data_IF_798764279646
#
_entry.id   IF_798764279646
#
_cell.length_a   1.000
_cell.length_b   1.000
_cell.length_c   1.000
_cell.angle_alpha   90.00
_cell.angle_beta   90.00
_cell.angle_gamma   90.00
#
_symmetry.space_group_name_H-M   'P 1'
#
loop_
_entity.id
_entity.type
_entity.pdbx_description
1 polymer ?
#
# COMPACT_ATOMS: atom_id res chain seq x y z
N UNK A 1 10.33 2.68 -5.42
CA UNK A 1 9.21 2.63 -5.88
C UNK A 1 8.18 2.29 -4.58
N UNK A 2 7.36 3.69 -4.39
CA UNK A 2 5.99 3.41 -3.54
C UNK A 2 4.58 4.02 -4.89
N UNK A 3 3.83 2.92 -4.02
CA UNK A 3 2.24 2.91 -4.93
C UNK A 3 1.80 3.61 -3.78
N UNK A 4 0.83 4.55 -4.96
CA UNK A 4 -0.37 5.61 -3.53
C UNK A 4 -1.51 4.36 -3.82
N UNK A 5 -2.01 4.13 -2.37
CA UNK A 5 -3.63 3.35 -1.98
C UNK A 5 -4.28 4.34 -1.81
N UNK A 6 -5.28 3.83 -1.59
CA UNK A 6 -6.96 4.68 -1.74
C UNK A 6 -6.68 5.35 -0.13
N UNK A 7 -5.41 5.29 0.74
CA UNK A 7 -5.75 5.97 2.12
C UNK A 7 -4.76 6.90 1.75
N UNK A 8 -3.93 7.25 1.41
CA UNK A 8 -2.95 8.00 0.43
C UNK A 8 -3.89 9.06 0.16
N UNK A 9 -4.58 8.76 -1.02
CA UNK A 9 -5.47 9.76 -1.69
C UNK A 9 -6.25 10.49 -0.66
N UNK A 10 -6.55 10.55 0.32
CA UNK A 10 -7.18 10.94 1.35
C UNK A 10 -6.78 13.08 1.80
N UNK A 11 -5.06 12.57 1.95
CA UNK A 11 -3.97 13.50 2.12
C UNK A 11 -4.81 14.81 1.65
N UNK A 12 -4.22 14.73 0.58
CA UNK A 12 -4.83 15.89 -0.74
C UNK A 12 -5.82 16.12 -1.12
N UNK A 13 -7.07 15.44 -0.94
CA UNK A 13 -8.40 15.75 -0.92
C UNK A 13 -8.62 16.47 0.65
N UNK A 14 -8.60 16.34 1.69
CA UNK A 14 -8.74 16.71 2.69
C UNK A 14 -8.15 18.32 2.82
N UNK A 15 -7.11 18.32 2.06
CA UNK A 15 -6.25 19.73 2.21
C UNK A 15 -7.15 20.71 1.19
N UNK A 16 -7.69 20.29 0.38
CA UNK A 16 -8.29 21.10 -0.60
C UNK A 16 -10.23 20.72 -0.16
N UNK A 17 -10.38 19.66 0.24
CA UNK A 17 -12.08 19.73 0.28
C UNK A 17 -11.99 19.17 2.13
N UNK A 18 -12.25 19.89 3.16
CA UNK A 18 -11.79 19.13 4.38
C UNK A 18 -13.22 18.08 4.85
N UNK A 19 -14.15 18.83 4.45
CA UNK A 19 -15.13 18.06 4.24
C UNK A 19 -15.21 16.69 4.00
N UNK A 20 -14.22 16.34 3.46
CA UNK A 20 -13.85 14.61 2.92
C UNK A 20 -13.36 13.92 4.53
N UNK A 21 -13.34 14.85 5.49
CA UNK A 21 -13.09 14.29 6.66
C UNK A 21 -13.74 13.21 7.46
N UNK A 22 -15.07 13.25 6.81
CA UNK A 22 -16.81 12.66 6.89
C UNK A 22 -16.11 11.17 6.90
N UNK A 23 -15.72 11.15 5.32
CA UNK A 23 -15.24 9.68 4.80
C UNK A 23 -13.82 9.17 5.08
N UNK A 24 -12.55 9.60 5.61
CA UNK A 24 -11.39 9.95 5.86
C UNK A 24 -11.32 9.23 7.01
N UNK A 25 -12.07 9.45 7.83
CA UNK A 25 -12.34 9.18 9.10
C UNK A 25 -12.03 7.30 9.40
N UNK A 26 -13.05 6.64 8.38
CA UNK A 26 -13.26 5.44 8.40
C UNK A 26 -12.35 4.82 7.44
N UNK A 27 -10.94 5.58 7.47
CA UNK A 27 -10.08 4.73 7.09
C UNK A 27 -8.59 5.50 7.16
N UNK A 28 -8.58 5.83 9.15
CA UNK A 28 -7.68 6.35 9.67
C UNK A 28 -7.26 7.65 9.82
N UNK A 29 -8.37 8.49 9.63
CA UNK A 29 -8.20 9.99 9.00
C UNK A 29 -7.66 10.86 10.49
N UNK A 30 -8.51 10.56 11.55
CA UNK A 30 -8.32 11.16 12.89
C UNK A 30 -7.08 10.79 13.29
N UNK A 31 -6.42 9.56 13.17
CA UNK A 31 -5.25 8.89 13.57
C UNK A 31 -4.08 9.67 12.86
N UNK A 32 -4.48 9.87 11.68
CA UNK A 32 -3.34 10.74 11.04
C UNK A 32 -3.16 12.26 11.31
N UNK A 33 -4.20 12.85 11.64
CA UNK A 33 -3.96 14.38 11.82
C UNK A 33 -3.42 14.33 13.55
N UNK A 34 -3.68 12.95 14.43
CA UNK A 34 -2.77 12.85 15.81
C UNK A 34 -1.47 12.86 15.62
N UNK A 35 -1.30 12.40 14.40
CA UNK A 35 0.02 11.73 14.20
C UNK A 35 0.64 12.74 13.76
N UNK A 36 0.43 13.46 12.94
CA UNK A 36 1.10 15.42 12.95
C UNK A 36 1.01 16.22 14.24
N UNK A 37 0.64 15.50 15.35
CA UNK A 37 0.55 16.54 16.50
C UNK A 37 -1.00 17.27 16.45
N UNK A 38 -1.61 17.05 15.78
CA UNK A 38 -3.38 17.87 15.86
C UNK A 38 -3.69 17.09 17.03
N UNK A 39 -4.93 17.49 17.32
CA UNK A 39 -6.07 17.65 18.56
C UNK A 39 -7.00 17.31 18.04
N UNK A 40 -8.07 16.55 17.00
CA UNK A 40 -9.17 16.88 16.62
C UNK A 40 -10.17 16.83 17.55
N UNK A 41 -11.44 16.78 17.58
CA UNK A 41 -12.83 16.28 18.40
C UNK A 41 -13.49 15.40 17.62
N UNK A 42 -13.81 13.97 18.27
CA UNK A 42 -14.63 13.02 17.81
C UNK A 42 -15.28 13.27 16.47
N UNK A 43 -16.06 13.79 16.55
CA UNK A 43 -16.73 15.01 15.42
C UNK A 43 -16.69 16.05 15.24
N UNK A 44 -15.48 16.07 14.55
CA UNK A 44 -15.30 17.46 13.99
C UNK A 44 -16.12 18.25 13.20
N UNK A 45 -16.41 19.64 14.10
CA UNK A 45 -17.78 20.59 12.99
C UNK A 45 -17.64 20.94 11.95
N UNK A 46 -17.96 21.69 10.90
CA UNK A 46 -17.35 21.97 9.66
C UNK A 46 -16.24 23.32 9.64
N UNK A 47 -16.44 23.99 11.13
CA UNK A 47 -15.32 24.97 11.19
C UNK A 47 -13.85 24.53 11.61
N UNK A 48 -14.38 23.31 12.67
CA UNK A 48 -12.97 22.56 13.41
C UNK A 48 -12.27 21.93 11.86
N UNK A 49 -13.04 21.29 11.14
CA UNK A 49 -11.88 20.55 9.79
C UNK A 49 -11.29 21.44 9.19
N UNK A 50 -12.12 22.91 8.96
CA UNK A 50 -11.40 23.93 8.19
C UNK A 50 -9.80 24.41 8.79
N UNK A 51 -9.85 24.15 10.20
CA UNK A 51 -8.71 24.50 11.01
C UNK A 51 -8.18 23.29 11.18
N UNK A 52 -8.62 22.18 11.24
CA UNK A 52 -7.37 20.92 10.65
C UNK A 52 -6.77 21.01 10.01
N UNK A 53 -7.60 21.35 8.34
CA UNK A 53 -7.06 21.35 7.33
C UNK A 53 -5.95 22.48 6.97
N UNK A 54 -5.56 23.49 7.98
CA UNK A 54 -4.69 24.68 7.53
C UNK A 54 -4.11 24.50 9.16
N UNK A 55 -4.04 23.90 9.75
CA UNK A 55 -2.86 23.33 10.69
C UNK A 55 -1.77 21.70 10.57
N UNK A 56 -2.98 21.08 9.67
CA UNK A 56 -1.79 20.34 8.78
C UNK A 56 -1.07 20.64 8.01
N UNK A 57 -1.26 21.58 7.23
CA UNK A 57 -0.76 22.01 6.29
C UNK A 57 0.66 22.78 7.14
N UNK A 58 0.28 23.19 7.62
CA UNK A 58 1.80 24.14 8.67
C UNK A 58 2.52 22.98 9.39
N UNK A 59 1.77 21.48 10.22
CA UNK A 59 2.25 20.57 10.78
C UNK A 59 3.06 19.65 9.95
N UNK A 60 2.90 19.53 8.93
CA UNK A 60 3.22 18.47 7.84
C UNK A 60 4.61 19.06 7.32
N UNK A 61 5.74 18.19 7.03
CA UNK A 61 6.69 18.46 6.43
C UNK A 61 6.87 18.85 4.44
N UNK A 62 7.22 19.64 3.79
CA UNK A 62 7.12 19.77 2.45
C UNK A 62 7.07 18.58 1.82
N UNK A 63 8.30 17.56 1.94
CA UNK A 63 8.34 16.29 1.95
C UNK A 63 7.75 14.99 1.73
N UNK A 64 6.73 15.62 3.01
CA UNK A 64 5.63 14.32 3.32
C UNK A 64 4.68 15.29 2.17
N UNK A 65 3.92 15.85 2.23
CA UNK A 65 3.73 16.13 0.78
C UNK A 65 3.83 15.83 -0.80
N UNK A 66 5.02 16.18 -1.03
CA UNK A 66 5.69 15.47 -1.97
C UNK A 66 5.54 14.53 -2.16
N UNK A 67 6.06 13.61 -1.24
CA UNK A 67 5.39 12.24 -0.98
C UNK A 67 4.79 11.22 -1.55
N UNK A 68 3.34 12.15 -0.73
CA UNK A 68 2.19 11.82 -1.20
C UNK A 68 1.74 12.22 -2.77
N UNK A 69 1.86 13.24 -3.50
CA UNK A 69 1.77 14.04 -4.56
C UNK A 69 2.57 13.10 -6.16
N UNK A 70 3.69 12.38 -5.50
CA UNK A 70 4.32 11.79 -6.19
C UNK A 70 4.40 9.97 -6.50
N UNK A 71 3.39 9.34 -5.71
CA UNK A 71 3.17 8.09 -5.91
C UNK A 71 2.52 7.57 -7.14
N UNK A 72 3.47 6.58 -7.81
CA UNK A 72 2.51 6.20 -8.55
C UNK A 72 1.35 5.22 -8.64
N UNK A 73 0.30 5.06 -9.30
CA UNK A 73 -0.80 4.51 -9.52
C UNK A 73 -0.57 2.91 -9.54
N UNK A 74 0.48 2.66 -10.35
CA UNK A 74 1.28 1.02 -10.79
C UNK A 74 2.42 1.49 -11.02
N UNK A 75 3.05 -0.11 -11.12
CA UNK A 75 4.84 -0.09 -11.47
C UNK A 75 4.49 -1.52 -12.29
N UNK A 76 5.08 -1.50 -13.40
CA UNK A 76 5.31 -2.24 -14.55
C UNK A 76 6.54 -2.82 -14.33
N UNK A 77 7.15 -4.14 -14.11
CA UNK A 77 8.24 -5.11 -13.78
C UNK A 77 8.43 -6.04 -14.92
N UNK A 78 9.23 -6.78 -15.95
CA UNK A 78 9.05 -7.92 -16.16
C UNK A 78 7.36 -8.31 -16.78
N UNK A 79 7.54 -9.91 -16.55
CA UNK A 79 5.90 -10.34 -15.88
C UNK A 79 5.22 -9.75 -15.03
N UNK A 80 5.40 -8.90 -14.33
CA UNK A 80 4.77 -8.34 -13.13
C UNK A 80 3.94 -7.02 -13.50
N UNK A 81 2.88 -6.78 -12.72
CA UNK A 81 2.30 -5.55 -12.38
C UNK A 81 1.76 -5.37 -10.52
N UNK A 82 2.45 -4.19 -9.98
CA UNK A 82 2.18 -3.49 -8.98
C UNK A 82 1.28 -2.45 -8.89
N UNK A 83 0.06 -2.75 -7.95
CA UNK A 83 -1.02 -1.85 -7.95
C UNK A 83 -1.57 -1.95 -6.48
N UNK A 84 -2.32 -0.98 -5.90
CA UNK A 84 -2.92 -1.06 -4.72
C UNK A 84 -4.25 -2.14 -4.48
N UNK A 85 -4.80 -1.92 -5.26
CA UNK A 85 -6.20 -2.75 -5.20
C UNK A 85 -6.14 -3.72 -6.27
N UNK A 86 -6.28 -3.67 -7.42
CA UNK A 86 -6.34 -4.57 -8.38
C UNK A 86 -6.48 -3.94 -9.76
N UNK A 87 -7.03 -4.73 -10.47
CA UNK A 87 -7.55 -3.81 -12.22
C UNK A 87 -8.69 -4.87 -12.71
N UNK A 88 -9.19 -3.61 -13.42
CA UNK A 88 -11.04 -3.84 -14.01
C UNK A 88 -10.37 -5.08 -15.15
N UNK A 89 -11.23 -6.38 -14.89
CA UNK A 89 -10.95 -7.14 -15.69
C UNK A 89 -11.47 -7.04 -17.12
N UNK A 90 -10.92 -7.26 -18.55
CA UNK A 90 -11.21 -7.20 -19.51
C UNK A 90 -10.70 -5.97 -20.46
N UNK A 91 -10.47 -5.21 -19.07
CA UNK A 91 -9.31 -3.45 -19.68
C UNK A 91 -8.00 -3.67 -19.64
N UNK A 92 -7.64 -3.42 -20.87
CA UNK A 92 -5.95 -3.01 -21.12
C UNK A 92 -5.18 -2.62 -19.73
N UNK A 93 -4.25 -2.89 -19.78
CA UNK A 93 -3.13 -1.94 -17.94
C UNK A 93 -3.37 -0.75 -18.51
N UNK A 94 -2.70 -0.34 -19.89
CA UNK A 94 -2.98 1.23 -19.90
C UNK A 94 -3.71 1.95 -20.03
N UNK A 95 -4.79 1.47 -20.16
CA UNK A 95 -6.42 1.96 -19.55
C UNK A 95 -6.91 1.58 -18.70
N UNK A 96 -6.77 1.41 -17.34
CA UNK A 96 -7.27 1.15 -16.17
C UNK A 96 -7.49 2.64 -15.78
N UNK A 97 -8.62 2.42 -14.75
CA UNK A 97 -9.14 4.27 -14.48
C UNK A 97 -8.23 4.29 -12.72
N UNK A 98 -7.83 5.16 -12.16
CA UNK A 98 -7.66 5.12 -10.68
C UNK A 98 -8.14 4.76 -9.95
N UNK A 99 -9.69 5.45 -10.16
CA UNK A 99 -10.43 4.42 -9.27
C UNK A 99 -10.57 2.80 -9.10
N UNK A 100 -10.43 2.13 -9.98
CA UNK A 100 -10.23 0.63 -10.13
C UNK A 100 -9.11 0.18 -9.36
N UNK A 101 -7.72 1.22 -9.72
CA UNK A 101 -6.26 1.02 -9.29
C UNK A 101 -6.72 0.65 -7.57
N UNK A 102 -7.51 2.14 -7.04
CA UNK A 102 -7.25 2.20 -5.93
C UNK A 102 -8.66 1.44 -5.01
N UNK A 103 -9.74 1.10 -5.35
CA UNK A 103 -10.70 0.64 -4.96
C UNK A 103 -11.47 -0.45 -5.31
N UNK A 104 -11.06 -1.35 -6.39
CA UNK A 104 -12.07 -2.73 -7.21
C UNK A 104 -11.31 -3.70 -5.88
N UNK A 105 -12.42 -4.40 -5.51
CA UNK A 105 -12.76 -5.56 -5.15
C UNK A 105 -13.51 -6.86 -5.97
N UNK A 106 -14.33 -7.24 -5.70
CA UNK A 106 -15.38 -8.87 -6.35
C UNK A 106 -14.63 -8.82 -7.45
N UNK A 107 -14.90 -8.08 -8.55
CA UNK A 107 -14.78 -8.06 -10.28
C UNK A 107 -13.58 -8.58 -10.07
N UNK A 108 -12.47 -7.76 -9.63
CA UNK A 108 -10.79 -8.10 -9.59
C UNK A 108 -10.88 -9.47 -8.73
N UNK A 109 -11.31 -9.62 -7.65
CA UNK A 109 -10.95 -10.80 -6.81
C UNK A 109 -11.47 -12.18 -6.78
N UNK A 110 -12.67 -12.29 -8.23
CA UNK A 110 -13.06 -13.40 -8.55
C UNK A 110 -12.94 -13.66 -9.53
N UNK A 111 -11.84 -12.72 -10.44
CA UNK A 111 -11.52 -13.18 -11.34
C UNK A 111 -10.38 -14.52 -11.87
N UNK A 112 -10.93 -15.51 -12.44
CA UNK A 112 -9.65 -17.07 -12.51
C UNK A 112 -8.77 -16.85 -13.63
N UNK A 113 -9.17 -15.92 -14.92
CA UNK A 113 -8.09 -15.98 -15.83
C UNK A 113 -7.17 -14.86 -15.74
N UNK A 114 -5.86 -15.31 -17.16
CA UNK A 114 -5.18 -14.67 -16.85
C UNK A 114 -5.31 -13.28 -17.04
N UNK A 115 -3.98 -12.05 -16.95
CA UNK A 115 -4.07 -10.51 -17.09
C UNK A 115 -2.99 -10.52 -18.14
N UNK A 116 -2.69 -9.58 -18.65
CA UNK A 116 -1.36 -8.98 -19.31
C UNK A 116 -0.05 -9.07 -18.56
N UNK A 117 -0.01 -8.81 -17.39
CA UNK A 117 1.02 -9.28 -16.38
C UNK A 117 0.30 -9.89 -15.19
N UNK A 118 1.34 -10.79 -14.43
CA UNK A 118 1.34 -11.24 -12.79
C UNK A 118 0.53 -10.22 -11.75
N UNK A 119 -0.19 -9.87 -11.73
CA UNK A 119 -1.06 -8.84 -10.99
C UNK A 119 -0.45 -8.97 -8.99
N UNK A 120 0.69 -8.15 -8.58
CA UNK A 120 0.74 -8.53 -7.04
C UNK A 120 -0.14 -7.10 -6.67
N UNK A 121 -0.72 -7.51 -5.32
CA UNK A 121 -1.60 -6.10 -4.94
C UNK A 121 -2.01 -6.21 -3.24
N UNK A 122 -2.82 -5.50 -2.59
CA UNK A 122 -3.11 -5.09 -1.64
C UNK A 122 -4.81 -5.19 -1.33
N UNK A 123 -5.17 -4.15 -0.85
CA UNK A 123 -6.39 -3.48 -0.11
C UNK A 123 -7.27 -4.52 0.48
N UNK A 124 -8.01 -5.45 0.02
CA UNK A 124 -8.51 -6.33 0.85
C UNK A 124 -7.62 -7.23 1.37
N UNK A 125 -7.86 -7.28 2.99
CA UNK A 125 -7.02 -7.89 3.90
C UNK A 125 -7.26 -9.43 3.91
N UNK A 126 -6.16 -10.20 3.99
CA UNK A 126 -6.14 -11.76 3.92
C UNK A 126 -5.88 -12.11 5.44
N UNK A 127 -6.17 -13.20 5.69
CA UNK A 127 -5.58 -14.37 6.75
C UNK A 127 -4.27 -14.61 6.81
N UNK A 128 -4.19 -14.74 5.14
CA UNK A 128 -2.59 -15.49 4.75
C UNK A 128 -2.38 -14.75 3.34
N UNK A 129 -1.34 -14.55 2.70
CA UNK A 129 -0.63 -14.16 1.59
C UNK A 129 -2.04 -14.99 0.37
N UNK A 130 -2.77 -14.45 -0.40
CA UNK A 130 -3.59 -15.02 -1.86
C UNK A 130 -2.98 -15.03 -2.60
N UNK A 131 -2.29 -15.95 -2.85
CA UNK A 131 -1.77 -16.32 -4.46
C UNK A 131 -2.19 -17.03 -5.38
N UNK A 132 -2.57 -17.01 -6.50
CA UNK A 132 -3.07 -17.64 -7.70
C UNK A 132 -2.56 -17.74 -8.76
N UNK A 133 -3.07 -17.77 -9.44
CA UNK A 133 -2.42 -18.27 -11.13
C UNK A 133 -2.01 -16.92 -12.02
N UNK A 134 -2.97 -16.17 -11.62
CA UNK A 134 -2.84 -14.73 -12.03
C UNK A 134 -2.47 -12.89 -10.97
N UNK A 135 -2.50 -13.66 -10.13
CA UNK A 135 -1.92 -12.10 -8.76
C UNK A 135 -2.18 -13.01 -7.75
N UNK A 136 -0.80 -11.99 -6.89
CA UNK A 136 -0.76 -12.15 -5.29
C UNK A 136 -1.50 -10.72 -4.45
N UNK A 137 -2.15 -11.65 -3.78
CA UNK A 137 -2.41 -10.79 -2.57
C UNK A 137 -1.49 -10.54 -1.16
N UNK A 138 -1.00 -9.83 -0.71
CA UNK A 138 0.30 -9.75 -0.02
C UNK A 138 -0.31 -8.79 1.28
N UNK A 139 -1.53 -8.28 0.79
CA UNK A 139 -2.06 -7.50 2.29
C UNK A 139 -2.96 -8.46 3.21
N UNK A 140 -1.90 -8.35 4.28
CA UNK A 140 -2.19 -9.64 5.56
C UNK A 140 -2.90 -8.99 6.59
N UNK A 141 -2.94 -7.25 6.36
CA UNK A 141 -3.68 -6.61 7.56
C UNK A 141 -3.08 -6.05 8.76
N UNK A 142 -1.67 -5.63 8.39
CA UNK A 142 -0.84 -5.45 9.11
C UNK A 142 -1.67 -4.24 10.37
N UNK A 143 -1.88 -2.87 9.78
CA UNK A 143 -2.98 -2.21 11.10
C UNK A 143 -3.68 -2.43 12.60
N UNK A 144 -4.46 -4.25 12.23
CA UNK A 144 -5.05 -5.39 12.91
C UNK A 144 -4.30 -6.26 13.33
N UNK A 145 -3.66 -6.68 12.47
CA UNK A 145 -3.24 -8.08 12.67
C UNK A 145 -1.72 -7.74 13.47
N UNK A 146 -0.98 -6.95 13.56
CA UNK A 146 0.68 -6.67 13.20
C UNK A 146 1.64 -7.45 12.48
N UNK A 147 0.97 -8.46 11.36
CA UNK A 147 1.92 -8.84 10.44
C UNK A 147 1.80 -8.24 9.09
N UNK A 148 3.06 -7.99 8.87
CA UNK A 148 3.82 -7.45 7.40
C UNK A 148 3.69 -8.72 6.51
N UNK A 149 3.51 -8.69 5.32
CA UNK A 149 3.74 -9.65 4.35
C UNK A 149 4.98 -8.83 3.64
N UNK A 150 5.83 -9.48 2.76
CA UNK A 150 7.00 -9.40 2.20
C UNK A 150 6.54 -10.72 1.06
N UNK A 151 6.80 -10.03 -0.60
CA UNK A 151 6.88 -11.19 -1.68
C UNK A 151 8.43 -11.17 -1.83
N UNK A 152 9.11 -12.45 -2.26
CA UNK A 152 9.98 -12.39 -2.70
C UNK A 152 9.65 -12.75 -4.42
N UNK A 153 10.49 -12.22 -5.07
CA UNK A 153 10.37 -12.87 -6.53
C UNK A 153 11.71 -13.56 -6.94
N UNK A 154 11.72 -14.56 -7.53
CA UNK A 154 13.44 -14.69 -8.38
C UNK A 154 12.80 -15.70 -9.47
N UNK A 155 13.42 -15.27 -10.22
CA UNK A 155 12.98 -16.14 -11.65
C UNK A 155 11.41 -16.22 -12.04
N UNK A 156 10.87 -17.49 -11.63
CA UNK A 156 9.92 -17.57 -12.20
C UNK A 156 9.26 -18.18 -10.67
N UNK A 157 10.07 -18.09 -9.30
CA UNK A 157 9.24 -18.47 -7.93
C UNK A 157 8.88 -17.38 -7.24
N UNK A 158 7.68 -17.79 -6.73
CA UNK A 158 7.35 -16.23 -5.90
C UNK A 158 7.10 -17.43 -4.28
N UNK A 159 8.28 -16.61 -3.55
CA UNK A 159 7.88 -16.85 -2.03
C UNK A 159 7.43 -16.04 -1.00
N UNK A 160 6.17 -15.77 -0.45
CA UNK A 160 5.82 -15.09 0.83
C UNK A 160 6.88 -15.64 1.59
N UNK A 161 7.21 -14.36 2.01
CA UNK A 161 8.25 -14.52 3.53
C UNK A 161 7.21 -13.48 4.31
N UNK A 162 6.33 -14.39 5.08
CA UNK A 162 5.77 -14.23 6.12
C UNK A 162 6.34 -13.72 7.58
N UNK A 163 6.24 -12.99 8.38
CA UNK A 163 6.28 -12.56 9.63
C UNK A 163 8.12 -12.19 9.10
N UNK A 164 7.93 -10.41 9.11
CA UNK A 164 9.49 -9.70 9.20
C UNK A 164 10.10 -9.47 10.70
N UNK A 165 8.81 -9.72 11.89
CA UNK A 165 9.43 -9.90 13.44
C UNK A 165 10.36 -10.78 13.23
N UNK A 166 10.04 -11.92 12.52
CA UNK A 166 11.11 -13.71 13.08
C UNK A 166 12.75 -12.91 12.32
N UNK A 167 12.29 -11.75 11.16
CA UNK A 167 13.70 -11.94 10.55
C UNK A 167 14.81 -11.03 11.44
N UNK A 168 14.61 -10.09 12.72
CA UNK A 168 15.61 -9.89 13.25
C UNK A 168 16.10 -10.91 13.80
N UNK A 169 16.03 -12.41 14.18
CA UNK A 169 16.70 -13.13 14.94
C UNK A 169 17.15 -13.97 14.03
N UNK A 170 17.16 -13.74 12.56
CA UNK A 170 18.54 -14.41 11.44
C UNK A 170 19.49 -13.46 11.47
N UNK A 171 20.84 -13.52 12.38
CA UNK A 171 22.15 -13.78 11.92
C UNK A 171 22.76 -14.85 12.08
N UNK A 172 22.63 -15.34 11.01
CA UNK A 172 23.52 -16.20 10.44
C UNK A 172 23.84 -16.60 8.96
N UNK A 173 23.67 -15.98 8.01
CA UNK A 173 24.58 -16.64 6.65
C UNK A 173 26.04 -15.64 6.49
N UNK A 174 26.90 -15.84 7.87
CA UNK A 174 28.28 -15.72 7.09
C UNK A 174 28.73 -17.14 7.31
N UNK A 175 28.98 -17.74 6.15
CA UNK A 175 29.64 -18.72 5.62
C UNK A 175 30.01 -19.28 4.38
N UNK A 176 31.14 -18.42 3.71
CA UNK A 176 31.76 -19.25 2.99
C UNK A 176 33.42 -19.10 2.78
N UNK A 177 33.93 -19.79 3.60
CA UNK A 177 35.17 -19.94 3.83
C UNK A 177 35.90 -19.53 2.19
N UNK A 178 36.99 -18.57 1.89
CA UNK A 178 37.93 -18.94 0.79
C UNK A 178 39.20 -19.49 1.70
N UNK A 179 39.41 -20.55 1.51
CA UNK A 179 40.72 -20.85 1.26
C UNK A 179 40.73 -22.42 0.30
N UNK A 180 41.79 -22.07 -0.42
CA UNK A 180 43.67 -22.22 -0.54
C UNK A 180 43.92 -21.90 -1.46
N UNK A 181 45.32 -22.12 -1.25
CA UNK A 181 46.66 -21.29 -2.09
C UNK A 181 47.18 -19.78 -1.57
N UNK A 182 48.49 -19.78 -1.39
CA UNK A 182 49.64 -20.90 -1.49
C UNK A 182 50.65 -20.09 -1.20
N UNK A 183 52.23 -20.94 -0.57
CA UNK A 183 53.43 -20.25 -0.28
C UNK A 183 53.23 -19.89 1.17
#
# INVERSE_FOLDING_TARGET
>A
MFLKGNHESFVPRFLHDPSSLKDWRLFGGLETLVSYGLTPSINPSAHEQNLLATELIRSMPPQHLNFLETLDLSFCCGDFCFVHAGIRPGIPLAKQREEDLLWIRDDFLSWDKPFEKFIVHGHTPVRAPDIRSNRANIDTGAFATGRLTCLAIEGSSIVPLIDLQSWRHHEDTRALSKSPSGF
#
